data_IF_480377618445
#
_entry.id   IF_480377618445
#
_cell.length_a   1.000
_cell.length_b   1.000
_cell.length_c   1.000
_cell.angle_alpha   90.00
_cell.angle_beta   90.00
_cell.angle_gamma   90.00
#
_symmetry.space_group_name_H-M   'P 1'
#
loop_
_entity.id
_entity.type
_entity.pdbx_description
1 polymer ?
#
# COMPACT_ATOMS: atom_id res chain seq x y z
N UNK A 1 -3.58 78.70 -11.49
CA UNK A 1 -2.36 78.56 -10.19
C UNK A 1 -2.21 76.86 -10.13
N UNK A 2 -1.39 76.52 -10.76
CA UNK A 2 -0.68 74.99 -10.13
C UNK A 2 0.90 75.22 -9.00
N UNK A 3 -0.23 74.49 -7.74
CA UNK A 3 0.24 74.35 -6.73
C UNK A 3 1.88 73.36 -6.95
N UNK A 4 2.41 74.13 -7.23
CA UNK A 4 3.94 73.63 -7.11
C UNK A 4 4.12 72.56 -5.80
N UNK A 5 4.33 71.07 -6.08
CA UNK A 5 4.89 70.37 -4.86
C UNK A 5 5.89 70.45 -5.14
N UNK A 6 6.00 71.09 -3.84
CA UNK A 6 7.79 71.55 -2.98
C UNK A 6 7.83 70.45 -2.18
N UNK A 7 8.64 69.17 -2.97
CA UNK A 7 9.18 68.28 -2.38
C UNK A 7 10.15 68.42 -1.46
N UNK A 8 10.11 67.82 -0.27
CA UNK A 8 11.83 68.53 0.51
C UNK A 8 12.63 67.72 -0.15
N UNK A 9 14.26 68.46 -0.25
CA UNK A 9 15.15 67.84 -1.14
C UNK A 9 15.86 67.43 0.27
N UNK A 10 16.34 66.11 0.23
CA UNK A 10 16.96 65.00 1.09
C UNK A 10 18.12 64.99 0.22
N UNK A 11 19.00 65.41 -0.82
CA UNK A 11 19.72 65.09 -1.72
C UNK A 11 21.00 64.76 -0.59
N UNK A 12 21.24 66.06 0.34
CA UNK A 12 22.51 66.18 1.29
C UNK A 12 22.57 65.21 2.46
N UNK A 13 21.78 64.28 2.63
CA UNK A 13 21.62 63.16 3.74
C UNK A 13 22.16 62.03 2.92
N UNK A 14 23.01 61.74 3.76
CA UNK A 14 22.93 60.27 3.89
C UNK A 14 21.48 59.12 4.02
N UNK A 15 21.52 57.95 3.45
CA UNK A 15 20.60 56.91 4.06
C UNK A 15 20.29 56.78 5.28
N UNK A 16 21.61 56.55 5.89
CA UNK A 16 21.17 56.72 7.63
C UNK A 16 20.62 57.89 8.15
N UNK A 17 21.50 58.96 7.71
CA UNK A 17 20.45 60.15 8.78
C UNK A 17 19.10 60.63 7.99
N UNK A 18 18.61 59.96 6.85
CA UNK A 18 17.01 59.91 6.38
C UNK A 18 16.73 59.07 7.28
N UNK A 19 16.88 58.11 7.54
CA UNK A 19 16.32 56.68 8.59
C UNK A 19 16.62 57.77 9.91
N UNK A 20 16.95 58.54 10.18
CA UNK A 20 17.31 58.42 11.54
C UNK A 20 16.45 59.77 11.52
N UNK A 21 16.45 60.53 10.86
CA UNK A 21 15.41 61.68 10.41
C UNK A 21 13.83 61.22 10.81
N UNK A 22 13.72 60.23 9.78
CA UNK A 22 12.30 59.90 9.90
C UNK A 22 11.76 59.13 11.20
N UNK A 23 12.75 58.43 11.74
CA UNK A 23 12.22 57.81 13.37
C UNK A 23 12.41 59.07 14.25
N UNK A 24 13.01 60.04 13.90
CA UNK A 24 12.98 61.39 15.06
C UNK A 24 11.54 61.78 14.72
N UNK A 25 10.92 62.24 13.35
CA UNK A 25 10.07 62.25 13.08
C UNK A 25 8.96 62.10 13.55
N UNK A 26 8.49 59.97 13.28
CA UNK A 26 7.70 59.58 13.92
C UNK A 26 7.36 59.48 15.28
N UNK A 27 8.56 59.11 16.26
CA UNK A 27 8.34 59.44 17.47
C UNK A 27 7.94 60.86 17.85
N UNK A 28 7.97 61.95 17.01
CA UNK A 28 7.74 63.19 17.51
C UNK A 28 6.02 63.21 17.01
N UNK A 29 6.04 63.12 16.14
CA UNK A 29 4.74 62.33 15.90
C UNK A 29 3.86 62.12 16.66
N UNK A 30 4.36 60.38 16.88
CA UNK A 30 3.42 59.71 18.19
C UNK A 30 3.33 60.14 19.26
N UNK A 31 4.39 60.97 19.78
CA UNK A 31 4.25 62.03 20.84
C UNK A 31 3.34 62.76 21.12
N UNK A 32 2.81 63.37 20.24
CA UNK A 32 1.94 64.93 20.17
C UNK A 32 0.79 63.95 19.57
N UNK A 33 0.35 62.62 18.91
CA UNK A 33 -0.78 62.17 18.94
C UNK A 33 -0.86 60.55 18.97
N UNK A 34 -1.19 60.60 20.69
CA UNK A 34 -1.97 59.35 20.95
C UNK A 34 -2.23 58.62 20.13
N UNK A 35 -3.48 58.48 19.68
CA UNK A 35 -4.29 58.11 18.21
C UNK A 35 -3.63 57.47 17.49
N UNK A 36 -2.13 58.08 16.94
CA UNK A 36 -1.67 57.85 16.16
C UNK A 36 -0.67 56.54 16.45
N UNK A 37 0.17 56.59 18.20
CA UNK A 37 0.42 55.39 18.63
C UNK A 37 -0.42 54.56 18.90
N UNK A 38 -1.46 54.97 19.16
CA UNK A 38 -2.35 53.55 19.76
C UNK A 38 -2.89 52.05 18.22
N UNK A 39 -2.94 53.32 17.07
CA UNK A 39 -2.74 52.76 15.86
C UNK A 39 -1.60 52.07 15.50
N UNK A 40 -0.52 52.72 15.39
CA UNK A 40 0.42 51.94 15.17
C UNK A 40 1.10 50.52 15.64
N UNK A 41 0.43 50.56 17.30
CA UNK A 41 0.71 49.67 18.29
C UNK A 41 -0.18 48.38 17.55
N UNK A 42 -1.56 48.96 17.38
CA UNK A 42 -2.45 47.62 16.99
C UNK A 42 -1.62 47.37 15.50
N UNK A 43 -1.61 47.95 14.61
CA UNK A 43 -1.13 47.43 13.20
C UNK A 43 0.04 46.29 13.98
N UNK A 44 1.26 46.52 14.23
CA UNK A 44 2.17 45.59 14.32
C UNK A 44 1.56 44.39 15.32
N UNK A 45 0.55 44.68 15.98
CA UNK A 45 -0.22 43.62 16.58
C UNK A 45 -0.65 42.75 15.69
N UNK A 46 -1.36 43.01 14.59
CA UNK A 46 -2.26 42.32 14.04
C UNK A 46 -0.90 41.86 12.54
N UNK A 47 -0.39 42.64 12.53
CA UNK A 47 1.36 42.04 11.54
C UNK A 47 1.58 41.42 12.31
N UNK A 48 1.92 41.17 13.16
CA UNK A 48 2.74 39.88 14.45
C UNK A 48 1.99 38.48 14.26
N UNK A 49 0.18 38.82 14.44
CA UNK A 49 -0.41 37.73 14.35
C UNK A 49 -0.99 37.08 12.80
N UNK A 50 -1.05 37.71 11.82
CA UNK A 50 -0.55 37.30 10.41
C UNK A 50 1.00 36.86 9.78
N UNK A 51 1.98 37.59 10.66
CA UNK A 51 3.15 36.43 10.07
C UNK A 51 3.09 35.03 11.16
N UNK A 52 2.94 34.93 12.00
CA UNK A 52 2.53 33.90 13.53
C UNK A 52 1.64 33.00 12.99
N UNK A 53 0.21 33.63 12.37
CA UNK A 53 -0.89 32.23 11.65
C UNK A 53 0.50 31.68 10.02
N UNK A 54 0.76 32.34 9.58
CA UNK A 54 1.34 31.84 8.10
C UNK A 54 2.19 30.79 8.88
N UNK A 55 3.36 30.74 9.35
CA UNK A 55 4.07 30.31 9.84
C UNK A 55 3.53 28.88 10.17
N UNK A 56 2.34 29.17 11.64
CA UNK A 56 1.72 28.20 11.51
C UNK A 56 1.14 27.20 10.64
N UNK A 57 0.64 27.84 9.41
CA UNK A 57 0.11 27.16 8.33
C UNK A 57 0.71 26.19 7.85
N UNK A 58 2.10 27.10 7.48
CA UNK A 58 3.49 26.51 6.46
C UNK A 58 3.67 25.19 7.53
N UNK A 59 3.96 25.44 9.17
CA UNK A 59 4.57 24.20 9.62
C UNK A 59 3.28 22.84 9.78
N UNK A 60 2.28 23.34 9.45
CA UNK A 60 0.59 22.28 9.34
C UNK A 60 1.10 21.81 8.24
N UNK A 61 1.19 22.10 6.88
CA UNK A 61 1.36 21.79 5.36
C UNK A 61 2.41 20.92 5.57
N UNK A 62 3.66 21.26 5.87
CA UNK A 62 4.74 20.24 6.19
C UNK A 62 4.93 18.93 6.57
N UNK A 63 3.83 19.19 7.76
CA UNK A 63 3.65 17.96 8.45
C UNK A 63 2.95 16.82 8.09
N UNK A 64 1.69 17.65 7.37
CA UNK A 64 0.25 17.26 6.58
C UNK A 64 1.06 16.23 5.07
N UNK A 65 1.70 16.94 4.54
CA UNK A 65 2.97 16.26 3.18
C UNK A 65 3.76 15.20 3.72
N UNK A 66 4.26 15.29 4.82
CA UNK A 66 5.37 14.11 5.59
C UNK A 66 4.54 12.38 5.85
N UNK A 67 3.51 13.09 6.65
CA UNK A 67 2.41 12.09 6.87
C UNK A 67 1.95 11.29 5.77
N UNK A 68 2.34 12.03 4.75
CA UNK A 68 1.45 11.57 3.33
C UNK A 68 2.24 10.83 2.79
N UNK A 69 3.44 11.42 2.45
CA UNK A 69 4.32 10.46 2.18
C UNK A 69 4.82 9.15 2.93
N UNK A 70 5.07 9.62 4.23
CA UNK A 70 4.90 7.81 5.18
C UNK A 70 3.71 7.30 4.50
N UNK A 71 2.64 7.40 4.56
CA UNK A 71 1.42 6.91 4.48
C UNK A 71 1.41 5.84 2.86
N UNK A 72 1.93 6.41 2.15
CA UNK A 72 2.46 6.29 0.72
C UNK A 72 3.61 4.94 1.06
N UNK A 73 4.41 5.31 1.61
CA UNK A 73 5.45 4.39 1.51
C UNK A 73 5.04 3.13 2.84
N UNK A 74 4.57 3.62 3.39
CA UNK A 74 3.81 2.11 4.07
C UNK A 74 3.09 1.63 3.29
N UNK A 75 2.06 1.82 2.31
CA UNK A 75 1.03 1.53 1.78
C UNK A 75 1.97 0.37 0.35
N UNK A 76 3.02 1.27 -0.14
CA UNK A 76 3.77 0.66 -1.03
C UNK A 76 4.85 -0.58 -0.28
N UNK A 77 5.13 -0.44 0.62
CA UNK A 77 5.95 -1.51 1.19
C UNK A 77 4.92 -2.75 1.71
N UNK A 78 3.48 -2.51 2.20
CA UNK A 78 2.56 -3.60 2.29
C UNK A 78 2.32 -4.29 0.73
N UNK A 79 2.38 -3.29 0.08
CA UNK A 79 1.70 -4.01 -1.80
C UNK A 79 2.67 -5.01 -2.06
N UNK A 80 3.99 -4.22 -1.92
CA UNK A 80 5.32 -5.39 -2.68
C UNK A 80 5.26 -6.48 -1.08
N UNK A 81 5.32 -6.50 -0.19
CA UNK A 81 5.08 -7.81 1.02
C UNK A 81 4.03 -8.85 0.27
N UNK A 82 2.68 -8.11 -0.36
CA UNK A 82 1.41 -8.63 -0.21
C UNK A 82 2.09 -9.66 -1.91
N UNK A 83 2.67 -9.20 -2.62
CA UNK A 83 2.58 -9.24 -4.19
C UNK A 83 4.02 -10.46 -3.65
N UNK A 84 5.21 -10.54 -2.62
CA UNK A 84 5.84 -11.28 -2.88
C UNK A 84 5.27 -12.89 -1.85
N UNK A 85 4.42 -12.63 -1.25
CA UNK A 85 3.42 -13.90 -0.49
C UNK A 85 2.41 -14.38 -1.22
N UNK A 86 1.92 -13.98 -2.67
CA UNK A 86 1.45 -13.82 -3.28
C UNK A 86 1.96 -15.21 -4.23
N UNK A 87 3.34 -14.76 -5.07
CA UNK A 87 4.58 -15.41 -5.89
C UNK A 87 4.84 -16.57 -4.84
N UNK A 88 5.54 -16.54 -3.60
CA UNK A 88 5.87 -17.51 -3.17
C UNK A 88 4.61 -18.35 -3.28
N UNK A 89 3.32 -18.07 -3.06
CA UNK A 89 1.91 -19.16 -2.89
C UNK A 89 1.47 -19.81 -4.14
N UNK A 90 2.11 -19.30 -4.93
CA UNK A 90 1.57 -19.48 -6.35
C UNK A 90 2.84 -20.42 -6.95
N UNK A 91 3.52 -20.21 -6.74
CA UNK A 91 4.91 -20.53 -7.02
C UNK A 91 5.09 -22.26 -6.02
N UNK A 92 5.23 -22.43 -4.95
CA UNK A 92 4.91 -23.43 -4.18
C UNK A 92 3.22 -24.58 -4.95
N UNK A 93 2.31 -24.12 -5.00
CA UNK A 93 1.44 -24.92 -5.91
C UNK A 93 1.48 -25.01 -7.23
N UNK A 94 2.31 -24.46 -8.03
CA UNK A 94 2.89 -25.38 -9.89
C UNK A 94 4.03 -25.86 -9.24
N UNK A 95 5.07 -26.05 -7.91
CA UNK A 95 5.67 -27.16 -7.95
C UNK A 95 4.76 -28.59 -7.57
N UNK A 96 3.73 -28.08 -6.64
CA UNK A 96 2.67 -29.47 -6.38
C UNK A 96 2.14 -30.05 -7.79
N UNK A 97 1.60 -28.87 -8.23
CA UNK A 97 1.42 -29.63 -9.67
C UNK A 97 2.05 -30.32 -10.71
N UNK A 98 3.30 -29.78 -10.40
CA UNK A 98 4.58 -30.64 -11.42
C UNK A 98 4.70 -31.97 -11.20
N UNK A 99 4.69 -32.30 -9.70
CA UNK A 99 5.32 -33.03 -9.24
C UNK A 99 4.30 -34.13 -9.04
N UNK A 100 3.24 -33.67 -9.21
CA UNK A 100 1.64 -34.32 -9.52
C UNK A 100 1.47 -35.03 -10.62
N UNK A 101 1.40 -33.89 -11.93
CA UNK A 101 1.84 -34.57 -13.15
C UNK A 101 2.84 -35.12 -13.59
N UNK A 102 4.14 -35.33 -12.80
CA UNK A 102 5.20 -36.40 -13.09
C UNK A 102 4.66 -37.64 -12.69
N UNK A 103 3.86 -37.75 -12.04
CA UNK A 103 3.30 -39.66 -11.00
C UNK A 103 2.38 -39.65 -12.10
N UNK A 104 1.29 -39.12 -12.97
CA UNK A 104 0.55 -39.35 -13.34
C UNK A 104 1.38 -39.40 -14.98
N UNK A 105 2.14 -39.21 -15.59
CA UNK A 105 2.62 -39.43 -16.73
C UNK A 105 2.03 -38.18 -17.32
N UNK A 106 2.06 -37.35 -17.25
CA UNK A 106 1.69 -36.26 -18.06
C UNK A 106 2.15 -34.47 -17.92
N UNK A 107 1.81 -33.99 -18.72
CA UNK A 107 2.63 -32.18 -18.52
C UNK A 107 1.34 -31.42 -18.05
N UNK A 108 2.19 -30.87 -16.53
CA UNK A 108 1.37 -30.09 -15.74
C UNK A 108 0.54 -29.01 -16.70
N UNK A 109 0.91 -28.28 -17.79
CA UNK A 109 0.42 -27.55 -18.78
C UNK A 109 -1.10 -27.79 -18.69
N UNK A 110 -1.10 -29.76 -18.92
CA UNK A 110 -2.13 -29.93 -19.24
C UNK A 110 -3.17 -30.78 -18.25
N UNK A 111 -3.17 -29.73 -16.93
CA UNK A 111 -3.25 -30.42 -15.63
C UNK A 111 -3.75 -29.09 -14.61
N UNK A 112 -4.73 -29.26 -13.89
CA UNK A 112 -4.76 -28.47 -12.70
C UNK A 112 -5.00 -29.31 -11.30
N UNK A 113 -4.37 -28.05 -10.45
CA UNK A 113 -4.25 -29.08 -8.44
C UNK A 113 -5.66 -28.00 -8.08
N UNK A 114 -6.53 -28.60 -7.91
CA UNK A 114 -7.66 -27.69 -7.12
C UNK A 114 -7.37 -27.79 -5.45
N UNK A 115 -7.37 -27.22 -4.74
CA UNK A 115 -7.87 -27.24 -2.91
C UNK A 115 -9.64 -26.89 -2.87
N UNK A 116 -10.07 -27.81 -2.42
CA UNK A 116 -11.79 -27.66 -1.95
C UNK A 116 -11.61 -27.00 -0.58
N UNK A 117 -12.14 -25.87 0.18
CA UNK A 117 -12.23 -26.11 1.49
C UNK A 117 -13.81 -25.57 1.99
N UNK A 118 -14.76 -25.79 0.69
CA UNK A 118 -15.88 -25.67 0.87
C UNK A 118 -16.84 -27.25 0.41
N UNK A 119 -17.12 -27.85 1.58
CA UNK A 119 -17.99 -28.82 1.42
C UNK A 119 -19.31 -28.80 -0.05
N UNK A 120 -19.66 -27.79 -0.02
CA UNK A 120 -20.22 -27.65 -1.75
C UNK A 120 -19.83 -27.84 -2.35
N UNK A 121 -18.89 -26.84 -2.95
CA UNK A 121 -17.44 -27.09 -3.94
C UNK A 121 -16.49 -28.75 -4.00
N UNK A 122 -16.95 -29.03 -2.61
CA UNK A 122 -16.09 -30.25 -2.77
C UNK A 122 -16.59 -31.60 -2.82
N UNK A 123 -18.25 -31.17 -3.54
CA UNK A 123 -19.44 -32.27 -3.53
C UNK A 123 -19.35 -33.09 -2.30
N UNK A 124 -19.38 -33.11 -0.78
CA UNK A 124 -19.21 -33.84 -0.24
C UNK A 124 -17.94 -33.04 1.22
N UNK A 125 -17.24 -34.11 1.66
CA UNK A 125 -16.14 -33.67 2.66
C UNK A 125 -15.52 -32.87 2.29
N UNK A 126 -15.22 -31.57 2.99
CA UNK A 126 -14.13 -30.58 2.67
C UNK A 126 -12.89 -30.98 4.30
N UNK A 127 -11.66 -30.62 4.13
CA UNK A 127 -11.03 -30.10 2.47
C UNK A 127 -10.77 -31.26 1.88
N UNK A 128 -10.41 -31.06 0.65
CA UNK A 128 -10.33 -32.09 -0.21
C UNK A 128 -9.34 -31.72 -1.58
N UNK A 129 -8.07 -32.54 -1.72
CA UNK A 129 -7.38 -32.21 -2.57
C UNK A 129 -7.78 -32.94 -4.20
N UNK A 130 -7.64 -32.36 -5.03
CA UNK A 130 -7.96 -33.16 -6.74
C UNK A 130 -6.99 -32.43 -7.59
N UNK A 131 -6.87 -33.40 -8.56
CA UNK A 131 -5.84 -33.73 -9.41
C UNK A 131 -6.56 -33.27 -10.95
N UNK A 132 -7.02 -32.41 -11.89
CA UNK A 132 -7.74 -32.92 -12.62
C UNK A 132 -6.49 -32.83 -14.12
N UNK A 133 -7.46 -33.69 -15.25
CA UNK A 133 -7.11 -33.22 -17.09
C UNK A 133 -7.84 -32.31 -17.59
N UNK A 134 -6.75 -31.16 -18.04
CA UNK A 134 -7.71 -30.02 -18.66
C UNK A 134 -8.57 -29.60 -18.08
N UNK A 135 -9.55 -29.06 -18.97
CA UNK A 135 -10.64 -28.35 -18.57
C UNK A 135 -11.88 -29.46 -18.20
N UNK A 136 -11.42 -30.53 -17.98
CA UNK A 136 -12.56 -31.49 -17.22
C UNK A 136 -13.09 -31.60 -16.00
N UNK A 137 -14.27 -32.04 -15.68
CA UNK A 137 -14.82 -32.03 -14.35
C UNK A 137 -14.32 -33.25 -13.63
N UNK A 138 -14.02 -34.15 -14.24
CA UNK A 138 -13.61 -35.30 -13.61
C UNK A 138 -12.23 -35.37 -13.09
N UNK A 139 -11.80 -36.04 -11.86
CA UNK A 139 -10.92 -36.12 -11.24
C UNK A 139 -9.94 -37.00 -11.21
N UNK A 140 -8.96 -36.67 -11.86
CA UNK A 140 -7.82 -38.00 -11.86
C UNK A 140 -7.43 -38.86 -10.37
N UNK A 141 -7.11 -37.58 -9.65
CA UNK A 141 -7.12 -37.66 -8.08
C UNK A 141 -7.95 -36.95 -7.01
N UNK A 142 -8.30 -37.72 -6.23
CA UNK A 142 -9.27 -36.98 -5.32
C UNK A 142 -8.77 -37.80 -3.74
N UNK A 143 -8.39 -36.54 -2.81
CA UNK A 143 -8.00 -37.19 -1.76
C UNK A 143 -8.36 -36.52 -0.71
N UNK A 144 -9.02 -37.01 0.18
CA UNK A 144 -9.93 -36.27 1.14
C UNK A 144 -9.06 -36.43 2.47
N UNK A 145 -8.86 -35.05 2.97
CA UNK A 145 -7.59 -34.76 4.11
C UNK A 145 -8.18 -35.39 5.33
N UNK A 146 -9.78 -35.07 5.70
CA UNK A 146 -10.03 -35.84 6.87
C UNK A 146 -10.35 -37.16 7.06
N UNK A 147 -10.45 -38.07 6.34
CA UNK A 147 -10.27 -39.62 6.01
C UNK A 147 -9.05 -40.25 5.69
N UNK A 148 -8.52 -39.60 4.98
CA UNK A 148 -7.68 -39.81 4.37
C UNK A 148 -7.51 -40.61 2.81
N UNK A 149 -9.16 -41.06 2.40
CA UNK A 149 -9.02 -41.81 1.44
C UNK A 149 -8.80 -41.11 0.37
N UNK A 150 -7.95 -41.79 -0.71
CA UNK A 150 -7.36 -41.94 -1.86
C UNK A 150 -8.36 -42.56 -3.18
N UNK A 151 -9.25 -41.68 -4.25
CA UNK A 151 -9.52 -41.87 -5.00
C UNK A 151 -9.07 -41.74 -6.46
N UNK A 152 -8.29 -42.70 -7.45
CA UNK A 152 -7.89 -42.34 -8.41
C UNK A 152 -8.36 -43.02 -9.63
N UNK A 153 -7.79 -42.75 -10.66
CA UNK A 153 -8.73 -43.21 -12.02
C UNK A 153 -8.29 -44.65 -12.32
N UNK A 154 -8.73 -45.51 -12.68
CA UNK A 154 -8.20 -46.62 -13.16
C UNK A 154 -6.67 -46.94 -13.60
N UNK A 155 -6.48 -46.11 -14.93
CA UNK A 155 -4.87 -46.35 -15.30
C UNK A 155 -3.69 -45.97 -13.86
N UNK A 156 -3.97 -45.21 -12.92
CA UNK A 156 -3.14 -44.69 -11.70
C UNK A 156 -3.32 -45.99 -10.92
N UNK A 157 -3.59 -47.05 -11.00
CA UNK A 157 -3.59 -48.04 -10.04
C UNK A 157 -2.33 -48.17 -8.78
N UNK A 158 -1.52 -48.61 -10.38
CA UNK A 158 0.34 -48.55 -10.14
C UNK A 158 1.29 -47.71 -9.55
N UNK A 159 0.53 -46.29 -9.60
CA UNK A 159 1.18 -45.42 -9.42
C UNK A 159 0.30 -44.74 -7.42
N UNK A 160 -0.58 -45.85 -7.14
CA UNK A 160 -1.26 -45.42 -6.32
C UNK A 160 -0.68 -45.16 -5.04
N UNK A 161 0.34 -45.79 -4.83
CA UNK A 161 1.54 -45.56 -3.12
C UNK A 161 1.93 -44.44 -3.50
N UNK A 162 2.14 -43.96 -4.52
CA UNK A 162 3.46 -42.90 -4.86
C UNK A 162 2.60 -41.65 -4.95
N UNK A 163 1.05 -41.59 -5.28
CA UNK A 163 0.06 -40.42 -5.25
C UNK A 163 -0.70 -40.28 -3.92
N UNK A 164 -0.59 -41.46 -3.08
CA UNK A 164 -0.60 -41.14 -1.89
C UNK A 164 -0.25 -40.51 -0.78
N UNK A 165 1.30 -40.70 -0.89
CA UNK A 165 2.36 -39.99 -0.32
C UNK A 165 2.27 -38.46 -0.64
N UNK A 166 2.33 -37.78 -2.00
CA UNK A 166 2.58 -36.92 -2.47
C UNK A 166 1.04 -36.36 -2.16
N UNK A 167 -0.25 -36.91 -1.74
CA UNK A 167 -1.32 -35.92 -1.55
C UNK A 167 -0.92 -35.36 -0.27
N UNK A 168 -0.67 -36.60 0.68
CA UNK A 168 -0.33 -36.24 2.03
C UNK A 168 0.42 -34.72 2.64
N UNK A 169 1.45 -34.73 1.65
CA UNK A 169 2.86 -33.33 1.76
C UNK A 169 2.05 -32.25 1.19
N UNK A 170 1.51 -32.39 0.34
CA UNK A 170 1.12 -31.50 -0.97
C UNK A 170 -0.72 -30.85 0.16
N UNK A 171 -0.80 -31.67 0.48
CA UNK A 171 -2.23 -31.09 1.43
C UNK A 171 -1.44 -30.39 2.83
N UNK A 172 -1.20 -30.86 3.66
CA UNK A 172 -0.09 -30.75 4.52
C UNK A 172 0.58 -29.65 4.22
N UNK A 173 1.51 -29.14 3.22
CA UNK A 173 1.91 -28.12 2.76
C UNK A 173 1.11 -26.75 2.55
N UNK A 174 -0.45 -27.13 1.42
CA UNK A 174 -1.54 -26.07 1.37
C UNK A 174 -2.18 -25.71 2.54
N UNK A 175 -1.90 -26.62 3.62
CA UNK A 175 -2.61 -25.46 4.72
C UNK A 175 -1.68 -24.89 5.92
N UNK A 176 -0.28 -25.91 5.85
CA UNK A 176 0.70 -24.56 6.43
C UNK A 176 1.18 -23.34 5.38
N UNK A 177 0.62 -23.21 4.41
CA UNK A 177 0.55 -21.98 3.84
C UNK A 177 -0.63 -20.94 3.92
N UNK A 178 -1.54 -21.82 4.92
CA UNK A 178 -2.85 -20.58 4.96
C UNK A 178 -3.87 -20.65 4.18
N UNK A 179 -3.92 -21.81 3.17
CA UNK A 179 -5.13 -21.44 2.15
C UNK A 179 -6.55 -21.85 2.70
N UNK A 180 -7.27 -21.04 2.66
CA UNK A 180 -8.07 -21.34 3.93
C UNK A 180 -9.26 -21.15 2.83
N UNK A 181 -9.47 -20.84 1.24
CA UNK A 181 -10.44 -20.60 0.97
C UNK A 181 -10.35 -21.68 -0.30
N UNK A 182 -11.61 -22.06 -1.52
CA UNK A 182 -11.19 -22.81 -2.43
C UNK A 182 -9.97 -22.22 -3.61
N UNK A 183 -9.19 -23.08 -3.36
CA UNK A 183 -8.09 -22.35 -4.97
C UNK A 183 -7.93 -23.66 -5.74
N UNK A 184 -7.92 -22.87 -7.26
CA UNK A 184 -7.41 -24.16 -8.57
C UNK A 184 -6.19 -22.81 -8.82
N UNK A 185 -5.46 -23.74 -9.40
CA UNK A 185 -4.12 -23.59 -9.95
C UNK A 185 -3.81 -24.89 -11.27
N UNK A 186 -3.87 -24.11 -12.65
CA UNK A 186 -3.71 -24.16 -13.77
C UNK A 186 -2.40 -24.44 -14.22
N UNK A 187 -1.88 -25.40 -14.71
CA UNK A 187 -0.25 -25.40 -15.03
C UNK A 187 0.10 -24.15 -16.68
N UNK A 188 -0.86 -24.11 -17.50
CA UNK A 188 -1.07 -23.03 -18.22
C UNK A 188 -1.10 -21.81 -17.76
N UNK A 189 -1.46 -21.54 -16.73
CA UNK A 189 -1.06 -19.96 -16.08
C UNK A 189 0.15 -19.66 -15.29
N UNK A 190 1.06 -20.00 -16.09
CA UNK A 190 2.37 -19.57 -14.66
C UNK A 190 3.01 -18.96 -16.48
#
# INVERSE_FOLDING_TARGET
>A
MQASDDGLDFSELSDDQIVELAVALAREAMRRNPALQAAFSRALLDERERIEAAARGSAQAKRAEAARLERQARAAAEAVANERERRRVQDALIAYLRAGAAIVGNQAENMSLIWDRDPIQARGKAPKLRLNLGRQTWSLVEYEVASGELYTSPGLRDARPALLAWCREAAAAIQALGIDRTTQIRGNEG
#
